data_IF_768786628979
#
_entry.id   IF_768786628979
#
_cell.length_a   1.000
_cell.length_b   1.000
_cell.length_c   1.000
_cell.angle_alpha   90.00
_cell.angle_beta   90.00
_cell.angle_gamma   90.00
#
_symmetry.space_group_name_H-M   'P 1'
#
loop_
_entity.id
_entity.type
_entity.pdbx_description
1 polymer ?
2 non-polymer ?
3 water ?
#
# COMPACT_ATOMS: atom_id res chain seq x y z
N UNK A 2 25.41 -21.15 6.55
CA UNK A 2 24.84 -20.52 5.32
C UNK A 2 23.37 -20.15 5.54
N UNK A 3 22.97 -19.00 5.02
CA UNK A 3 21.60 -18.55 5.18
C UNK A 3 20.62 -19.47 4.46
N UNK A 4 21.09 -20.13 3.42
CA UNK A 4 20.25 -21.06 2.66
C UNK A 4 19.90 -22.31 3.46
N UNK A 5 20.68 -22.61 4.48
CA UNK A 5 20.44 -23.80 5.29
C UNK A 5 19.21 -23.72 6.19
N UNK A 6 18.65 -22.53 6.33
CA UNK A 6 17.46 -22.34 7.18
C UNK A 6 16.37 -21.63 6.41
N UNK A 7 15.12 -21.95 6.73
CA UNK A 7 13.98 -21.32 6.07
C UNK A 7 14.15 -19.80 6.09
N UNK A 8 13.84 -19.16 4.97
CA UNK A 8 13.97 -17.71 4.87
C UNK A 8 12.69 -17.11 4.32
N UNK A 9 12.45 -15.85 4.65
CA UNK A 9 11.29 -15.14 4.12
C UNK A 9 11.64 -14.90 2.66
N UNK A 10 10.83 -15.42 1.76
CA UNK A 10 11.10 -15.24 0.34
C UNK A 10 10.86 -13.79 -0.08
N UNK A 11 10.01 -13.09 0.68
CA UNK A 11 9.71 -11.68 0.40
C UNK A 11 10.94 -10.81 0.71
N UNK A 12 11.44 -11.00 1.93
CA UNK A 12 12.60 -10.26 2.43
C UNK A 12 13.90 -10.56 1.69
N UNK A 13 14.14 -11.83 1.41
CA UNK A 13 15.36 -12.24 0.75
C UNK A 13 15.31 -12.25 -0.77
N UNK A 14 14.11 -12.32 -1.34
CA UNK A 14 14.03 -12.37 -2.79
C UNK A 14 13.21 -11.25 -3.46
N UNK A 15 11.90 -11.26 -3.25
CA UNK A 15 11.02 -10.27 -3.89
C UNK A 15 11.17 -8.81 -3.46
N UNK A 16 11.76 -8.55 -2.30
CA UNK A 16 11.92 -7.19 -1.81
C UNK A 16 13.32 -6.89 -1.26
N UNK A 17 14.30 -7.74 -1.59
CA UNK A 17 15.65 -7.56 -1.08
C UNK A 17 16.22 -6.15 -1.17
N UNK A 18 15.83 -5.39 -2.19
CA UNK A 18 16.34 -4.04 -2.36
C UNK A 18 15.40 -2.94 -1.86
N UNK A 19 14.33 -3.34 -1.17
CA UNK A 19 13.37 -2.36 -0.66
C UNK A 19 13.70 -1.87 0.74
N UNK A 20 13.47 -0.57 0.99
CA UNK A 20 13.74 -0.01 2.31
C UNK A 20 12.78 -0.56 3.37
N UNK A 21 11.75 -1.28 2.92
CA UNK A 21 10.81 -1.88 3.85
C UNK A 21 11.50 -2.98 4.65
N UNK A 22 12.51 -3.61 4.05
CA UNK A 22 13.23 -4.66 4.74
C UNK A 22 13.96 -4.08 5.95
N UNK A 23 14.33 -2.80 5.87
CA UNK A 23 15.00 -2.11 6.98
C UNK A 23 13.94 -1.55 7.92
N UNK A 24 12.93 -0.91 7.35
CA UNK A 24 11.85 -0.31 8.12
C UNK A 24 11.12 -1.33 9.01
N UNK A 25 10.90 -2.54 8.49
CA UNK A 25 10.20 -3.56 9.23
C UNK A 25 11.10 -4.52 10.02
N UNK A 26 12.38 -4.19 10.14
CA UNK A 26 13.31 -5.04 10.89
C UNK A 26 13.19 -4.85 12.39
N UNK A 27 13.64 -5.83 13.15
CA UNK A 27 13.59 -5.75 14.60
C UNK A 27 14.44 -4.58 15.11
N UNK A 28 15.54 -4.31 14.44
CA UNK A 28 16.41 -3.20 14.86
C UNK A 28 15.69 -1.87 14.74
N UNK A 29 14.95 -1.69 13.63
CA UNK A 29 14.23 -0.44 13.44
C UNK A 29 13.10 -0.32 14.45
N UNK A 30 12.44 -1.43 14.74
CA UNK A 30 11.34 -1.40 15.69
C UNK A 30 11.86 -1.04 17.09
N UNK A 31 12.95 -1.66 17.52
CA UNK A 31 13.52 -1.38 18.83
C UNK A 31 14.00 0.07 18.87
N UNK A 32 14.49 0.55 17.74
CA UNK A 32 14.97 1.92 17.63
C UNK A 32 13.79 2.88 17.83
N UNK A 33 12.65 2.53 17.24
CA UNK A 33 11.45 3.35 17.37
C UNK A 33 10.95 3.34 18.80
N UNK A 34 11.11 2.21 19.49
CA UNK A 34 10.70 2.11 20.88
C UNK A 34 11.48 3.11 21.71
N UNK A 35 12.78 3.18 21.45
CA UNK A 35 13.67 4.08 22.16
C UNK A 35 13.36 5.52 21.81
N UNK A 36 13.04 5.77 20.54
CA UNK A 36 12.71 7.10 20.08
C UNK A 36 11.45 7.58 20.79
N UNK A 37 10.49 6.65 20.95
CA UNK A 37 9.24 6.97 21.61
C UNK A 37 9.47 7.24 23.09
N UNK A 38 10.31 6.42 23.74
CA UNK A 38 10.62 6.67 25.14
C UNK A 38 11.30 8.03 25.25
N UNK A 39 12.09 8.38 24.24
CA UNK A 39 12.78 9.67 24.23
C UNK A 39 11.75 10.80 24.16
N UNK A 40 10.84 10.73 23.18
CA UNK A 40 9.82 11.75 23.03
C UNK A 40 8.95 11.84 24.27
N UNK A 41 8.65 10.71 24.88
CA UNK A 41 7.82 10.69 26.07
C UNK A 41 8.55 11.46 27.17
N UNK A 42 9.84 11.17 27.33
CA UNK A 42 10.66 11.84 28.34
C UNK A 42 10.73 13.33 28.09
N UNK A 43 10.93 13.73 26.84
CA UNK A 43 11.02 15.14 26.50
C UNK A 43 9.71 15.86 26.81
N UNK A 44 8.59 15.29 26.38
CA UNK A 44 7.29 15.90 26.61
C UNK A 44 6.96 16.01 28.09
N UNK A 45 7.20 14.93 28.84
CA UNK A 45 6.93 14.96 30.28
C UNK A 45 7.75 16.06 30.94
N UNK A 46 9.00 16.23 30.50
CA UNK A 46 9.86 17.26 31.06
C UNK A 46 9.32 18.64 30.70
N UNK A 47 8.99 18.82 29.42
CA UNK A 47 8.46 20.08 28.94
C UNK A 47 7.20 20.46 29.70
N UNK A 48 6.47 19.46 30.19
CA UNK A 48 5.24 19.71 30.91
C UNK A 48 5.39 19.84 32.42
N UNK A 49 6.63 19.91 32.90
CA UNK A 49 6.83 20.08 34.32
C UNK A 49 7.26 18.93 35.21
N UNK A 50 7.38 17.72 34.66
CA UNK A 50 7.80 16.60 35.48
C UNK A 50 9.32 16.67 35.66
N UNK A 51 9.72 17.35 36.72
CA UNK A 51 11.13 17.57 37.05
C UNK A 51 12.00 16.34 37.18
N UNK A 52 11.42 15.21 37.59
CA UNK A 52 12.19 13.99 37.74
C UNK A 52 12.95 13.57 36.47
N UNK A 53 12.51 14.10 35.33
CA UNK A 53 13.16 13.81 34.06
C UNK A 53 14.18 14.92 33.81
N UNK A 54 15.47 14.59 33.95
CA UNK A 54 16.52 15.58 33.75
C UNK A 54 17.03 15.60 32.31
N UNK A 55 17.68 16.70 31.94
CA UNK A 55 18.22 16.83 30.60
C UNK A 55 19.38 15.87 30.38
N UNK A 56 20.07 15.51 31.46
CA UNK A 56 21.20 14.58 31.36
C UNK A 56 20.68 13.19 31.03
N UNK A 57 19.54 12.84 31.62
CA UNK A 57 18.94 11.54 31.37
C UNK A 57 18.56 11.48 29.91
N UNK A 58 17.90 12.53 29.43
CA UNK A 58 17.47 12.60 28.04
C UNK A 58 18.65 12.54 27.07
N UNK A 59 19.75 13.22 27.40
CA UNK A 59 20.91 13.22 26.53
C UNK A 59 21.53 11.83 26.40
N UNK A 60 21.51 11.04 27.46
CA UNK A 60 22.05 9.69 27.42
C UNK A 60 21.22 8.91 26.40
N UNK A 61 19.90 8.99 26.58
CA UNK A 61 18.95 8.31 25.72
C UNK A 61 19.11 8.67 24.25
N UNK A 62 19.23 9.95 23.95
CA UNK A 62 19.39 10.38 22.57
C UNK A 62 20.73 9.96 21.99
N UNK A 63 21.75 9.97 22.83
CA UNK A 63 23.08 9.59 22.39
C UNK A 63 23.22 8.09 22.14
N UNK A 64 22.53 7.29 22.95
CA UNK A 64 22.60 5.83 22.82
C UNK A 64 21.41 5.17 22.15
N UNK A 65 20.59 5.97 21.46
CA UNK A 65 19.40 5.45 20.80
C UNK A 65 19.67 4.31 19.84
N UNK A 66 20.73 4.45 19.05
CA UNK A 66 21.08 3.46 18.03
C UNK A 66 22.11 2.41 18.40
N UNK A 67 22.45 2.31 19.68
CA UNK A 67 23.44 1.35 20.14
C UNK A 67 22.78 0.06 20.62
N UNK A 68 22.94 -1.02 19.86
CA UNK A 68 22.32 -2.29 20.25
C UNK A 68 23.30 -3.40 20.60
N UNK A 69 23.12 -3.96 21.79
CA UNK A 69 23.93 -5.06 22.29
C UNK A 69 23.01 -6.28 22.24
N UNK A 70 22.76 -6.74 21.02
CA UNK A 70 21.87 -7.87 20.80
C UNK A 70 22.12 -9.11 21.66
N UNK A 71 23.39 -9.52 21.81
CA UNK A 71 23.63 -10.71 22.63
C UNK A 71 23.06 -10.49 24.03
N UNK A 72 23.27 -9.30 24.57
CA UNK A 72 22.75 -8.96 25.89
C UNK A 72 21.23 -8.91 25.86
N UNK A 73 20.68 -8.21 24.88
CA UNK A 73 19.23 -8.07 24.74
C UNK A 73 18.58 -9.45 24.67
N UNK A 74 19.19 -10.37 23.93
CA UNK A 74 18.65 -11.73 23.80
C UNK A 74 18.59 -12.45 25.13
N UNK A 75 19.67 -12.39 25.90
CA UNK A 75 19.70 -13.06 27.19
C UNK A 75 18.64 -12.42 28.10
N UNK A 76 18.43 -11.12 27.95
CA UNK A 76 17.44 -10.41 28.75
C UNK A 76 16.03 -10.82 28.37
N UNK A 77 15.79 -11.06 27.10
CA UNK A 77 14.47 -11.48 26.65
C UNK A 77 14.21 -12.91 27.12
N UNK A 78 15.27 -13.55 27.61
CA UNK A 78 15.17 -14.92 28.12
C UNK A 78 14.88 -14.93 29.63
N UNK A 79 15.72 -14.25 30.41
CA UNK A 79 15.51 -14.20 31.86
C UNK A 79 14.08 -13.77 32.14
N UNK A 80 13.66 -12.70 31.46
CA UNK A 80 12.30 -12.19 31.59
C UNK A 80 11.65 -12.35 30.23
N UNK A 81 10.49 -13.00 30.19
CA UNK A 81 9.79 -13.23 28.93
C UNK A 81 8.93 -12.07 28.46
N UNK A 82 9.55 -10.90 28.34
CA UNK A 82 8.86 -9.70 27.89
C UNK A 82 9.82 -8.79 27.13
N UNK A 83 9.69 -8.79 25.81
CA UNK A 83 10.55 -7.98 24.95
C UNK A 83 10.68 -6.51 25.37
N UNK A 84 9.56 -5.85 25.59
CA UNK A 84 9.59 -4.44 25.98
C UNK A 84 10.37 -4.22 27.27
N UNK A 85 10.11 -5.06 28.26
CA UNK A 85 10.80 -4.96 29.55
C UNK A 85 12.30 -5.20 29.33
N UNK A 86 12.62 -6.19 28.50
CA UNK A 86 14.00 -6.51 28.21
C UNK A 86 14.71 -5.32 27.56
N UNK A 87 14.08 -4.73 26.56
CA UNK A 87 14.65 -3.59 25.86
C UNK A 87 14.74 -2.36 26.76
N UNK A 88 13.80 -2.23 27.68
CA UNK A 88 13.81 -1.10 28.60
C UNK A 88 15.02 -1.29 29.50
N UNK A 89 15.17 -2.52 30.02
CA UNK A 89 16.29 -2.87 30.88
C UNK A 89 17.60 -2.59 30.12
N UNK A 90 17.69 -3.10 28.90
CA UNK A 90 18.88 -2.91 28.07
C UNK A 90 19.17 -1.43 27.85
N UNK A 91 18.13 -0.66 27.53
CA UNK A 91 18.30 0.77 27.28
C UNK A 91 18.65 1.44 28.61
N UNK A 92 18.16 0.86 29.70
CA UNK A 92 18.42 1.39 31.02
C UNK A 92 19.90 1.27 31.38
N UNK A 93 20.51 0.12 31.06
CA UNK A 93 21.92 -0.08 31.36
C UNK A 93 22.80 0.86 30.56
N UNK A 94 22.37 1.22 29.36
CA UNK A 94 23.12 2.15 28.50
C UNK A 94 22.98 3.57 29.04
N UNK A 95 21.85 3.86 29.66
CA UNK A 95 21.57 5.18 30.20
C UNK A 95 21.21 5.06 31.68
N UNK A 96 22.21 4.76 32.54
CA UNK A 96 21.99 4.61 33.98
C UNK A 96 21.35 5.80 34.70
N UNK A 97 21.57 7.00 34.19
CA UNK A 97 20.99 8.20 34.80
C UNK A 97 19.49 8.29 34.48
N UNK A 98 19.11 7.79 33.29
CA UNK A 98 17.73 7.83 32.84
C UNK A 98 16.97 6.54 33.13
N UNK A 99 17.67 5.51 33.57
CA UNK A 99 17.06 4.21 33.86
C UNK A 99 15.74 4.30 34.60
N UNK A 100 15.71 5.08 35.67
CA UNK A 100 14.52 5.21 36.48
C UNK A 100 13.32 5.92 35.87
N UNK A 101 13.52 6.76 34.88
CA UNK A 101 12.40 7.48 34.28
C UNK A 101 12.00 7.02 32.88
N UNK A 102 12.67 6.00 32.36
CA UNK A 102 12.34 5.49 31.03
C UNK A 102 10.93 4.91 31.08
N UNK A 103 10.09 5.34 30.13
CA UNK A 103 8.69 4.92 30.00
C UNK A 103 7.81 5.34 31.18
N UNK A 104 8.29 6.32 31.95
CA UNK A 104 7.58 6.81 33.13
C UNK A 104 6.07 7.02 32.92
N UNK A 105 5.27 6.21 33.60
CA UNK A 105 3.82 6.32 33.52
C UNK A 105 3.19 5.63 32.32
N UNK A 106 3.99 5.26 31.33
CA UNK A 106 3.51 4.63 30.12
C UNK A 106 3.44 3.11 30.21
N UNK A 107 2.67 2.52 29.30
CA UNK A 107 2.51 1.08 29.21
C UNK A 107 3.39 0.57 28.07
N UNK A 108 3.66 -0.73 28.05
CA UNK A 108 4.49 -1.32 27.00
C UNK A 108 3.87 -1.02 25.64
N UNK A 109 2.54 -1.08 25.59
CA UNK A 109 1.81 -0.83 24.36
C UNK A 109 2.12 0.56 23.80
N UNK A 110 2.63 1.43 24.66
CA UNK A 110 2.99 2.77 24.22
C UNK A 110 4.02 2.71 23.08
N UNK A 111 5.05 1.89 23.25
CA UNK A 111 6.08 1.77 22.23
C UNK A 111 5.67 0.77 21.17
N UNK A 112 5.09 -0.35 21.58
CA UNK A 112 4.65 -1.40 20.67
C UNK A 112 3.67 -0.88 19.61
N UNK A 113 2.51 -0.40 20.07
CA UNK A 113 1.50 0.11 19.16
C UNK A 113 1.95 1.31 18.34
N UNK A 114 2.58 2.28 18.99
CA UNK A 114 3.03 3.47 18.26
C UNK A 114 4.19 3.20 17.32
N UNK A 115 5.03 2.23 17.64
CA UNK A 115 6.14 1.92 16.76
C UNK A 115 5.58 1.24 15.51
N UNK A 116 4.57 0.40 15.69
CA UNK A 116 3.96 -0.27 14.54
C UNK A 116 3.40 0.80 13.61
N UNK A 117 2.62 1.72 14.18
CA UNK A 117 2.03 2.80 13.39
C UNK A 117 3.08 3.61 12.64
N UNK A 118 4.21 3.90 13.27
CA UNK A 118 5.25 4.67 12.59
C UNK A 118 5.88 3.83 11.50
N UNK A 119 6.21 2.58 11.82
CA UNK A 119 6.80 1.68 10.84
C UNK A 119 5.85 1.46 9.66
N UNK A 120 4.57 1.25 9.96
CA UNK A 120 3.57 1.03 8.93
C UNK A 120 3.45 2.24 8.02
N UNK A 121 3.25 3.42 8.61
CA UNK A 121 3.11 4.61 7.79
C UNK A 121 4.33 4.88 6.93
N UNK A 122 5.53 4.73 7.51
CA UNK A 122 6.73 4.93 6.72
C UNK A 122 6.72 3.97 5.53
N UNK A 123 6.36 2.70 5.79
CA UNK A 123 6.31 1.70 4.74
C UNK A 123 5.28 2.10 3.70
N UNK A 124 4.13 2.60 4.16
CA UNK A 124 3.08 3.03 3.26
C UNK A 124 3.54 4.21 2.40
N UNK A 125 4.32 5.12 2.98
CA UNK A 125 4.81 6.26 2.22
C UNK A 125 5.69 5.81 1.06
N UNK A 126 6.53 4.81 1.29
CA UNK A 126 7.40 4.29 0.23
C UNK A 126 6.56 3.56 -0.80
N UNK A 127 5.53 2.85 -0.33
CA UNK A 127 4.66 2.12 -1.23
C UNK A 127 3.93 3.10 -2.15
N UNK A 128 3.51 4.23 -1.58
CA UNK A 128 2.81 5.26 -2.34
C UNK A 128 3.67 5.89 -3.42
N UNK A 129 4.97 6.05 -3.15
CA UNK A 129 5.85 6.62 -4.16
C UNK A 129 6.03 5.63 -5.31
N UNK A 130 6.15 4.35 -4.96
CA UNK A 130 6.31 3.32 -5.97
C UNK A 130 5.00 3.19 -6.74
N UNK A 131 3.89 3.26 -6.01
CA UNK A 131 2.56 3.14 -6.59
C UNK A 131 2.39 4.23 -7.65
N UNK A 132 2.70 5.47 -7.28
CA UNK A 132 2.57 6.60 -8.21
C UNK A 132 3.39 6.37 -9.47
N UNK A 133 4.60 5.87 -9.32
CA UNK A 133 5.47 5.60 -10.47
C UNK A 133 4.83 4.54 -11.36
N UNK A 134 4.26 3.51 -10.74
CA UNK A 134 3.61 2.45 -11.49
C UNK A 134 2.48 3.04 -12.33
N UNK A 135 1.60 3.80 -11.68
CA UNK A 135 0.48 4.41 -12.39
C UNK A 135 0.97 5.34 -13.49
N UNK A 136 2.03 6.09 -13.21
CA UNK A 136 2.60 6.99 -14.20
C UNK A 136 3.07 6.23 -15.44
N UNK A 137 3.72 5.09 -15.21
CA UNK A 137 4.20 4.26 -16.33
C UNK A 137 3.03 3.75 -17.16
N UNK A 138 1.97 3.31 -16.48
CA UNK A 138 0.80 2.81 -17.18
C UNK A 138 0.14 3.94 -17.98
N UNK A 139 0.14 5.15 -17.44
CA UNK A 139 -0.45 6.29 -18.13
C UNK A 139 0.35 6.59 -19.39
N UNK A 140 1.67 6.46 -19.29
CA UNK A 140 2.56 6.70 -20.42
C UNK A 140 2.23 5.71 -21.53
N UNK A 141 2.12 4.44 -21.14
CA UNK A 141 1.77 3.37 -22.07
C UNK A 141 0.44 3.67 -22.76
N UNK A 142 -0.55 4.09 -21.97
CA UNK A 142 -1.87 4.39 -22.51
C UNK A 142 -1.86 5.56 -23.50
N UNK A 143 -1.17 6.63 -23.15
CA UNK A 143 -1.09 7.78 -24.04
C UNK A 143 -0.41 7.36 -25.36
N UNK A 144 0.68 6.61 -25.24
CA UNK A 144 1.40 6.15 -26.41
C UNK A 144 0.50 5.37 -27.36
N UNK A 145 -0.45 4.63 -26.79
CA UNK A 145 -1.36 3.81 -27.59
C UNK A 145 -2.78 4.33 -27.61
N UNK A 146 -2.96 5.62 -27.32
CA UNK A 146 -4.31 6.19 -27.30
C UNK A 146 -5.07 6.06 -28.62
N UNK A 147 -4.35 5.83 -29.71
CA UNK A 147 -5.02 5.70 -31.00
C UNK A 147 -4.70 4.41 -31.75
N UNK A 148 -4.21 3.42 -31.00
CA UNK A 148 -3.92 2.12 -31.57
C UNK A 148 -5.20 1.31 -31.37
N UNK A 149 -5.90 1.06 -32.46
CA UNK A 149 -7.15 0.33 -32.43
C UNK A 149 -6.98 -1.18 -32.23
N UNK A 150 -7.87 -1.76 -31.45
CA UNK A 150 -7.89 -3.20 -31.22
C UNK A 150 -9.35 -3.56 -30.91
N UNK A 151 -9.66 -4.85 -30.80
CA UNK A 151 -11.03 -5.24 -30.52
C UNK A 151 -11.38 -5.21 -29.04
N UNK A 152 -12.58 -4.71 -28.74
CA UNK A 152 -13.04 -4.69 -27.37
C UNK A 152 -13.57 -6.09 -27.14
N UNK A 153 -13.54 -6.57 -25.90
CA UNK A 153 -14.01 -7.93 -25.64
C UNK A 153 -14.91 -8.11 -24.42
N UNK A 154 -16.00 -8.84 -24.64
CA UNK A 154 -16.95 -9.20 -23.57
C UNK A 154 -16.94 -10.72 -23.65
N UNK A 155 -16.88 -11.39 -22.50
CA UNK A 155 -16.80 -12.86 -22.46
C UNK A 155 -15.50 -13.24 -23.17
N UNK A 156 -14.53 -12.33 -23.15
CA UNK A 156 -13.23 -12.54 -23.81
C UNK A 156 -13.37 -12.61 -25.33
N UNK A 157 -14.53 -12.24 -25.85
CA UNK A 157 -14.74 -12.27 -27.29
C UNK A 157 -15.08 -10.93 -27.91
N UNK A 158 -14.66 -10.75 -29.15
CA UNK A 158 -14.89 -9.52 -29.90
C UNK A 158 -16.29 -8.96 -29.71
N UNK A 159 -16.37 -7.71 -29.26
CA UNK A 159 -17.67 -7.08 -29.03
C UNK A 159 -17.74 -5.71 -29.70
N UNK A 160 -16.59 -5.15 -30.02
CA UNK A 160 -16.55 -3.84 -30.66
C UNK A 160 -15.09 -3.49 -30.88
N UNK A 161 -14.83 -2.21 -31.10
CA UNK A 161 -13.49 -1.73 -31.28
C UNK A 161 -13.20 -0.70 -30.21
N UNK A 162 -12.03 -0.80 -29.60
CA UNK A 162 -11.60 0.13 -28.58
C UNK A 162 -10.17 0.46 -28.96
N UNK A 163 -9.47 1.18 -28.09
CA UNK A 163 -8.07 1.50 -28.35
C UNK A 163 -7.29 0.87 -27.21
N UNK A 164 -6.06 0.49 -27.49
CA UNK A 164 -5.22 -0.13 -26.48
C UNK A 164 -5.15 0.84 -25.29
N UNK A 165 -5.13 2.13 -25.61
CA UNK A 165 -5.05 3.18 -24.61
C UNK A 165 -6.26 3.30 -23.71
N UNK A 166 -7.45 3.12 -24.28
CA UNK A 166 -8.65 3.20 -23.46
C UNK A 166 -8.60 2.06 -22.46
N UNK A 167 -8.18 0.89 -22.93
CA UNK A 167 -8.09 -0.26 -22.05
C UNK A 167 -7.00 0.01 -21.01
N UNK A 168 -5.91 0.64 -21.44
CA UNK A 168 -4.85 0.97 -20.52
C UNK A 168 -5.36 1.88 -19.41
N UNK A 169 -6.26 2.79 -19.77
CA UNK A 169 -6.84 3.71 -18.80
C UNK A 169 -7.89 3.01 -17.92
N UNK A 170 -8.47 1.93 -18.45
CA UNK A 170 -9.45 1.17 -17.69
C UNK A 170 -8.66 0.51 -16.56
N UNK A 171 -7.49 -0.03 -16.89
CA UNK A 171 -6.63 -0.65 -15.90
C UNK A 171 -6.12 0.41 -14.93
N UNK A 172 -5.70 1.55 -15.48
CA UNK A 172 -5.18 2.66 -14.70
C UNK A 172 -6.17 3.12 -13.64
N UNK A 173 -7.47 3.11 -13.97
CA UNK A 173 -8.47 3.53 -13.02
C UNK A 173 -8.58 2.57 -11.85
N UNK A 174 -8.51 1.27 -12.14
CA UNK A 174 -8.58 0.28 -11.08
C UNK A 174 -7.45 0.55 -10.09
N UNK A 175 -6.24 0.69 -10.61
CA UNK A 175 -5.08 0.95 -9.76
C UNK A 175 -5.18 2.33 -9.08
N UNK A 176 -5.69 3.33 -9.79
CA UNK A 176 -5.81 4.67 -9.21
C UNK A 176 -6.80 4.69 -8.04
N UNK A 177 -7.89 3.94 -8.14
CA UNK A 177 -8.86 3.90 -7.05
C UNK A 177 -8.23 3.22 -5.83
N UNK A 178 -7.37 2.25 -6.07
CA UNK A 178 -6.69 1.56 -4.97
C UNK A 178 -5.72 2.56 -4.35
N UNK A 179 -5.02 3.30 -5.22
CA UNK A 179 -4.06 4.31 -4.77
C UNK A 179 -4.76 5.34 -3.88
N UNK A 180 -5.90 5.83 -4.35
CA UNK A 180 -6.65 6.83 -3.58
C UNK A 180 -7.08 6.29 -2.22
N UNK A 181 -7.44 5.01 -2.17
CA UNK A 181 -7.85 4.40 -0.92
C UNK A 181 -6.66 4.37 0.06
N UNK A 182 -5.52 3.88 -0.42
CA UNK A 182 -4.33 3.82 0.43
C UNK A 182 -3.85 5.23 0.79
N UNK A 183 -3.98 6.15 -0.15
CA UNK A 183 -3.58 7.53 0.06
C UNK A 183 -4.43 8.19 1.15
N UNK A 184 -5.75 7.94 1.12
CA UNK A 184 -6.64 8.50 2.11
C UNK A 184 -6.38 7.88 3.48
N UNK A 185 -6.14 6.58 3.50
CA UNK A 185 -5.87 5.86 4.74
C UNK A 185 -4.63 6.47 5.41
N UNK A 186 -3.64 6.80 4.59
CA UNK A 186 -2.40 7.38 5.09
C UNK A 186 -2.67 8.74 5.75
N UNK A 187 -3.52 9.55 5.13
CA UNK A 187 -3.83 10.87 5.69
C UNK A 187 -4.67 10.80 6.96
N UNK A 188 -5.53 9.80 7.06
CA UNK A 188 -6.42 9.66 8.21
C UNK A 188 -5.88 8.81 9.36
N UNK A 189 -4.77 8.11 9.14
CA UNK A 189 -4.17 7.27 10.17
C UNK A 189 -4.06 7.97 11.51
N UNK A 190 -4.58 7.36 12.55
CA UNK A 190 -4.48 7.96 13.87
C UNK A 190 -3.47 7.30 14.79
N UNK A 191 -2.73 8.15 15.49
CA UNK A 191 -1.69 7.74 16.43
C UNK A 191 -2.38 7.30 17.73
N UNK A 192 -1.77 6.36 18.45
CA UNK A 192 -2.32 5.92 19.72
C UNK A 192 -2.02 6.94 20.81
N UNK A 193 -0.78 7.40 20.82
CA UNK A 193 -0.35 8.37 21.82
C UNK A 193 -0.25 7.70 23.18
N UNK A 194 -0.52 8.45 24.23
CA UNK A 194 -0.48 7.89 25.59
C UNK A 194 -1.92 7.61 26.02
N UNK A 195 -2.16 6.41 26.53
CA UNK A 195 -3.50 6.00 26.93
C UNK A 195 -3.53 5.12 28.18
N UNK A 196 -2.36 4.70 28.65
CA UNK A 196 -2.33 3.84 29.82
C UNK A 196 -2.53 2.39 29.41
N UNK A 197 -2.53 1.49 30.39
CA UNK A 197 -2.69 0.07 30.12
C UNK A 197 -4.10 -0.36 29.71
N UNK A 198 -5.10 0.44 30.07
CA UNK A 198 -6.48 0.10 29.72
C UNK A 198 -7.20 1.23 29.00
N UNK A 199 -6.47 2.32 28.75
CA UNK A 199 -7.05 3.44 28.03
C UNK A 199 -7.56 4.60 28.88
N UNK A 200 -7.45 4.50 30.21
CA UNK A 200 -7.94 5.56 31.08
C UNK A 200 -6.94 6.67 31.38
N UNK A 201 -5.65 6.38 31.19
CA UNK A 201 -4.59 7.36 31.44
C UNK A 201 -4.45 7.69 32.93
N UNK A 202 -4.95 6.80 33.78
CA UNK A 202 -4.89 6.99 35.22
C UNK A 202 -3.47 7.22 35.76
N UNK A 203 -2.50 6.50 35.21
CA UNK A 203 -1.11 6.63 35.65
C UNK A 203 -0.55 8.01 35.37
N UNK A 204 -0.83 8.52 34.18
CA UNK A 204 -0.35 9.85 33.81
C UNK A 204 -1.08 10.91 34.62
N UNK A 205 -2.36 10.68 34.90
CA UNK A 205 -3.15 11.63 35.68
C UNK A 205 -2.54 11.80 37.07
N UNK A 206 -2.26 10.68 37.71
CA UNK A 206 -1.65 10.69 39.04
C UNK A 206 -0.29 11.38 38.96
N UNK A 207 0.42 11.10 37.87
CA UNK A 207 1.74 11.67 37.64
C UNK A 207 1.66 13.19 37.55
N UNK A 208 0.53 13.70 37.07
CA UNK A 208 0.33 15.14 36.94
C UNK A 208 -0.55 15.69 38.05
N UNK A 209 -0.63 14.95 39.16
CA UNK A 209 -1.41 15.35 40.31
C UNK A 209 -2.86 15.69 39.98
N UNK A 210 -3.48 14.91 39.10
CA UNK A 210 -4.88 15.14 38.76
C UNK A 210 -5.21 16.15 37.68
N UNK A 211 -4.20 16.82 37.12
CA UNK A 211 -4.46 17.80 36.07
C UNK A 211 -4.69 17.10 34.74
N UNK A 212 -5.94 17.06 34.28
CA UNK A 212 -6.27 16.40 33.02
C UNK A 212 -5.73 17.10 31.79
N UNK A 213 -5.65 18.42 31.83
CA UNK A 213 -5.17 19.17 30.67
C UNK A 213 -3.71 18.82 30.39
N UNK A 214 -2.96 18.47 31.43
CA UNK A 214 -1.57 18.11 31.26
C UNK A 214 -1.48 16.72 30.61
N UNK A 215 -2.43 15.85 30.96
CA UNK A 215 -2.48 14.51 30.37
C UNK A 215 -2.81 14.65 28.88
N UNK A 216 -3.78 15.51 28.57
CA UNK A 216 -4.18 15.75 27.20
C UNK A 216 -3.03 16.41 26.44
N UNK A 217 -2.36 17.36 27.09
CA UNK A 217 -1.24 18.05 26.46
C UNK A 217 -0.11 17.06 26.17
N UNK A 218 0.12 16.14 27.08
CA UNK A 218 1.17 15.14 26.89
C UNK A 218 0.82 14.25 25.70
N UNK A 219 -0.44 13.85 25.61
CA UNK A 219 -0.91 12.99 24.53
C UNK A 219 -0.74 13.69 23.20
N UNK A 220 -1.04 14.99 23.19
CA UNK A 220 -0.93 15.80 21.99
C UNK A 220 0.53 16.06 21.66
N UNK A 221 1.31 16.34 22.69
CA UNK A 221 2.72 16.64 22.51
C UNK A 221 3.47 15.45 21.91
N UNK A 222 3.31 14.26 22.48
CA UNK A 222 3.99 13.08 21.96
C UNK A 222 3.55 12.79 20.53
N UNK A 223 2.25 12.99 20.25
CA UNK A 223 1.74 12.75 18.91
C UNK A 223 2.42 13.71 17.92
N UNK A 224 2.61 14.95 18.36
CA UNK A 224 3.23 15.97 17.53
C UNK A 224 4.69 15.63 17.24
N UNK A 225 5.39 15.14 18.26
CA UNK A 225 6.80 14.78 18.09
C UNK A 225 6.95 13.61 17.13
N UNK A 226 5.99 12.68 17.17
CA UNK A 226 5.99 11.51 16.31
C UNK A 226 5.56 11.86 14.89
N UNK A 227 5.23 13.13 14.68
CA UNK A 227 4.82 13.64 13.38
C UNK A 227 3.45 13.14 12.87
N UNK A 228 2.50 13.00 13.80
CA UNK A 228 1.15 12.58 13.43
C UNK A 228 0.18 13.74 13.65
N UNK A 229 -0.71 13.96 12.69
CA UNK A 229 -1.69 15.03 12.78
C UNK A 229 -2.95 14.55 13.51
N UNK A 230 -3.16 13.25 13.49
CA UNK A 230 -4.34 12.68 14.12
C UNK A 230 -3.98 11.65 15.17
N UNK A 231 -4.80 11.53 16.19
CA UNK A 231 -4.57 10.56 17.24
C UNK A 231 -5.92 10.15 17.80
N UNK A 232 -5.96 8.94 18.35
CA UNK A 232 -7.17 8.45 18.96
C UNK A 232 -7.31 9.13 20.31
N UNK A 233 -8.55 9.34 20.75
CA UNK A 233 -8.81 9.93 22.05
C UNK A 233 -9.38 8.80 22.89
N UNK A 234 -10.19 7.97 22.23
CA UNK A 234 -10.82 6.84 22.88
C UNK A 234 -10.13 5.54 22.48
N UNK A 235 -9.65 4.78 23.47
CA UNK A 235 -9.04 3.49 23.21
C UNK A 235 -9.10 2.63 24.47
N UNK A 236 -8.72 1.37 24.28
CA UNK A 236 -8.63 0.43 25.38
C UNK A 236 -7.13 0.45 25.57
N UNK A 237 -6.49 -0.70 25.68
CA UNK A 237 -5.05 -0.71 25.82
C UNK A 237 -4.37 -0.30 24.50
N UNK A 238 -4.94 -0.75 23.39
CA UNK A 238 -4.38 -0.46 22.08
C UNK A 238 -5.31 0.43 21.26
N UNK A 239 -4.81 0.88 20.12
CA UNK A 239 -5.61 1.68 19.20
C UNK A 239 -6.48 0.63 18.49
N UNK A 240 -7.67 1.04 18.05
CA UNK A 240 -8.59 0.11 17.38
C UNK A 240 -7.98 -0.71 16.24
N UNK A 241 -8.15 -2.03 16.31
CA UNK A 241 -7.64 -2.90 15.27
C UNK A 241 -8.47 -2.72 14.00
N UNK A 242 -9.51 -1.88 14.07
CA UNK A 242 -10.31 -1.61 12.89
C UNK A 242 -9.43 -0.79 11.93
N UNK A 243 -8.46 -0.06 12.49
CA UNK A 243 -7.59 0.75 11.65
C UNK A 243 -6.68 -0.17 10.83
N UNK A 244 -6.28 -1.29 11.44
CA UNK A 244 -5.44 -2.26 10.74
C UNK A 244 -6.23 -2.96 9.63
N UNK A 245 -7.53 -3.15 9.83
CA UNK A 245 -8.36 -3.80 8.82
C UNK A 245 -8.42 -2.89 7.60
N UNK A 246 -8.53 -1.59 7.87
CA UNK A 246 -8.59 -0.62 6.80
C UNK A 246 -7.27 -0.64 6.03
N UNK A 247 -6.16 -0.76 6.76
CA UNK A 247 -4.85 -0.80 6.12
C UNK A 247 -4.75 -2.01 5.18
N UNK A 248 -5.09 -3.19 5.70
CA UNK A 248 -5.05 -4.41 4.91
C UNK A 248 -6.02 -4.35 3.74
N UNK A 249 -7.20 -3.80 3.96
CA UNK A 249 -8.18 -3.73 2.88
C UNK A 249 -7.69 -2.84 1.74
N UNK A 250 -7.11 -1.69 2.07
CA UNK A 250 -6.60 -0.79 1.05
C UNK A 250 -5.59 -1.51 0.17
N UNK A 251 -4.75 -2.34 0.79
CA UNK A 251 -3.75 -3.09 0.02
C UNK A 251 -4.42 -4.23 -0.75
N UNK A 252 -5.55 -4.72 -0.24
CA UNK A 252 -6.26 -5.78 -0.93
C UNK A 252 -6.89 -5.20 -2.20
N UNK A 253 -7.18 -3.90 -2.19
CA UNK A 253 -7.74 -3.24 -3.38
C UNK A 253 -6.70 -3.21 -4.48
N UNK A 254 -5.44 -3.02 -4.08
CA UNK A 254 -4.33 -3.00 -5.01
C UNK A 254 -4.23 -4.41 -5.61
N UNK A 255 -4.37 -5.42 -4.76
CA UNK A 255 -4.31 -6.80 -5.24
C UNK A 255 -5.42 -7.15 -6.21
N UNK A 256 -6.65 -6.78 -5.90
CA UNK A 256 -7.77 -7.08 -6.78
C UNK A 256 -7.58 -6.39 -8.13
N UNK A 257 -7.24 -5.11 -8.08
CA UNK A 257 -7.02 -4.30 -9.28
C UNK A 257 -5.87 -4.87 -10.11
N UNK A 258 -4.74 -5.10 -9.46
CA UNK A 258 -3.57 -5.63 -10.13
C UNK A 258 -3.83 -7.00 -10.75
N UNK A 259 -4.56 -7.87 -10.04
CA UNK A 259 -4.82 -9.19 -10.56
C UNK A 259 -5.71 -9.12 -11.82
N UNK A 260 -6.66 -8.19 -11.81
CA UNK A 260 -7.54 -8.02 -12.97
C UNK A 260 -6.68 -7.54 -14.15
N UNK A 261 -5.80 -6.58 -13.89
CA UNK A 261 -4.92 -6.04 -14.92
C UNK A 261 -3.95 -7.07 -15.46
N UNK A 262 -3.28 -7.77 -14.55
CA UNK A 262 -2.30 -8.78 -14.95
C UNK A 262 -2.92 -9.98 -15.66
N UNK A 263 -4.13 -10.36 -15.27
CA UNK A 263 -4.79 -11.49 -15.90
C UNK A 263 -5.17 -11.05 -17.33
N UNK A 264 -5.56 -9.79 -17.48
CA UNK A 264 -5.92 -9.25 -18.79
C UNK A 264 -4.69 -9.30 -19.70
N UNK A 265 -3.55 -8.86 -19.18
CA UNK A 265 -2.31 -8.87 -19.94
C UNK A 265 -1.92 -10.30 -20.32
N UNK A 266 -2.04 -11.23 -19.38
CA UNK A 266 -1.69 -12.62 -19.67
C UNK A 266 -2.57 -13.18 -20.76
N UNK A 267 -3.86 -12.84 -20.73
CA UNK A 267 -4.78 -13.33 -21.74
C UNK A 267 -4.51 -12.66 -23.09
N UNK A 268 -4.23 -11.36 -23.07
CA UNK A 268 -3.93 -10.61 -24.28
C UNK A 268 -2.63 -11.11 -24.89
N UNK A 269 -1.68 -11.48 -24.05
CA UNK A 269 -0.42 -11.98 -24.58
C UNK A 269 -0.70 -13.32 -25.26
N UNK A 270 -1.56 -14.14 -24.66
CA UNK A 270 -1.90 -15.43 -25.24
C UNK A 270 -2.59 -15.20 -26.58
N UNK A 271 -3.38 -14.13 -26.68
CA UNK A 271 -4.06 -13.82 -27.93
C UNK A 271 -3.07 -13.28 -28.97
N UNK A 272 -1.86 -12.97 -28.52
CA UNK A 272 -0.85 -12.45 -29.42
C UNK A 272 -0.93 -10.94 -29.62
N UNK A 273 -1.67 -10.26 -28.74
CA UNK A 273 -1.81 -8.80 -28.87
C UNK A 273 -0.78 -7.98 -28.12
N UNK A 274 -0.29 -8.50 -27.00
CA UNK A 274 0.70 -7.80 -26.20
C UNK A 274 1.89 -8.69 -25.86
N UNK A 275 2.97 -8.05 -25.45
CA UNK A 275 4.19 -8.73 -25.04
C UNK A 275 4.77 -7.97 -23.85
N UNK A 276 4.88 -8.65 -22.72
CA UNK A 276 5.46 -7.99 -21.55
C UNK A 276 6.96 -8.08 -21.73
N UNK A 277 7.72 -7.20 -21.07
CA UNK A 277 9.18 -7.19 -21.17
C UNK A 277 9.80 -8.56 -20.98
N UNK A 291 8.88 -18.54 -28.00
CA UNK A 291 7.66 -18.27 -27.23
C UNK A 291 7.97 -17.37 -26.04
N UNK A 292 7.20 -16.30 -25.90
CA UNK A 292 7.39 -15.38 -24.78
C UNK A 292 6.26 -15.55 -23.78
N UNK A 293 6.62 -15.99 -22.57
CA UNK A 293 5.63 -16.20 -21.52
C UNK A 293 5.50 -14.97 -20.63
N UNK A 294 4.27 -14.63 -20.22
CA UNK A 294 4.03 -13.46 -19.36
C UNK A 294 4.32 -13.80 -17.91
N UNK A 295 5.57 -14.18 -17.64
CA UNK A 295 6.01 -14.57 -16.30
C UNK A 295 5.89 -13.47 -15.25
N UNK A 296 6.16 -12.23 -15.62
CA UNK A 296 6.04 -11.14 -14.66
C UNK A 296 4.59 -10.95 -14.26
N UNK A 297 3.69 -11.04 -15.24
CA UNK A 297 2.27 -10.90 -14.97
C UNK A 297 1.78 -12.03 -14.08
N UNK A 298 2.36 -13.21 -14.25
CA UNK A 298 1.96 -14.34 -13.44
C UNK A 298 2.42 -14.15 -12.00
N UNK A 299 3.62 -13.61 -11.82
CA UNK A 299 4.10 -13.35 -10.47
C UNK A 299 3.18 -12.31 -9.86
N UNK A 300 2.71 -11.39 -10.69
CA UNK A 300 1.81 -10.33 -10.26
C UNK A 300 0.49 -10.90 -9.73
N UNK A 301 -0.06 -11.90 -10.43
CA UNK A 301 -1.32 -12.52 -9.97
C UNK A 301 -1.13 -13.30 -8.66
N UNK A 302 0.04 -13.92 -8.48
CA UNK A 302 0.31 -14.68 -7.27
C UNK A 302 0.40 -13.74 -6.07
N UNK A 303 1.13 -12.65 -6.23
CA UNK A 303 1.26 -11.66 -5.16
C UNK A 303 -0.09 -11.02 -4.87
N UNK A 304 -0.80 -10.67 -5.93
CA UNK A 304 -2.12 -10.06 -5.81
C UNK A 304 -3.09 -10.99 -5.07
N UNK A 305 -3.06 -12.27 -5.41
CA UNK A 305 -3.95 -13.25 -4.77
C UNK A 305 -3.76 -13.25 -3.24
N UNK A 306 -2.51 -13.10 -2.80
CA UNK A 306 -2.20 -13.08 -1.37
C UNK A 306 -2.82 -11.86 -0.66
N UNK A 307 -2.70 -10.68 -1.27
CA UNK A 307 -3.27 -9.47 -0.67
C UNK A 307 -4.80 -9.57 -0.64
N UNK A 308 -5.38 -10.19 -1.65
CA UNK A 308 -6.83 -10.36 -1.72
C UNK A 308 -7.37 -11.26 -0.61
N UNK A 309 -6.58 -12.24 -0.20
CA UNK A 309 -7.02 -13.19 0.82
C UNK A 309 -6.61 -12.81 2.24
N UNK A 310 -6.26 -11.54 2.44
CA UNK A 310 -5.83 -11.06 3.75
C UNK A 310 -6.84 -10.28 4.59
N UNK A 311 -7.71 -9.50 3.95
CA UNK A 311 -8.71 -8.70 4.67
C UNK A 311 -9.51 -9.41 5.76
N UNK A 312 -10.01 -10.60 5.46
CA UNK A 312 -10.81 -11.33 6.43
C UNK A 312 -10.09 -11.72 7.71
N UNK A 313 -8.77 -11.85 7.65
CA UNK A 313 -8.03 -12.18 8.85
C UNK A 313 -7.96 -10.92 9.73
N UNK A 314 -7.66 -9.78 9.11
CA UNK A 314 -7.58 -8.51 9.86
C UNK A 314 -8.93 -8.20 10.51
N UNK A 315 -10.02 -8.41 9.78
CA UNK A 315 -11.36 -8.16 10.31
C UNK A 315 -11.65 -9.11 11.48
N UNK A 316 -11.21 -10.36 11.36
CA UNK A 316 -11.42 -11.33 12.42
C UNK A 316 -10.61 -10.95 13.66
N UNK A 317 -9.44 -10.37 13.45
CA UNK A 317 -8.61 -9.94 14.58
C UNK A 317 -9.39 -8.93 15.42
N UNK A 318 -10.01 -7.96 14.76
CA UNK A 318 -10.80 -6.96 15.47
C UNK A 318 -11.97 -7.62 16.18
N UNK A 319 -12.73 -8.42 15.44
CA UNK A 319 -13.87 -9.12 16.01
C UNK A 319 -13.49 -9.97 17.22
N UNK A 320 -12.25 -10.47 17.27
CA UNK A 320 -11.77 -11.31 18.35
C UNK A 320 -11.22 -10.55 19.55
N UNK A 321 -11.09 -9.23 19.44
CA UNK A 321 -10.55 -8.45 20.55
C UNK A 321 -11.51 -8.41 21.72
N UNK A 322 -11.05 -8.93 22.86
CA UNK A 322 -11.90 -8.95 24.04
C UNK A 322 -11.77 -7.77 24.98
N UNK A 323 -12.88 -7.08 25.20
CA UNK A 323 -12.93 -5.93 26.09
C UNK A 323 -11.78 -4.94 25.83
N UNK A 324 -11.08 -4.49 26.86
CA UNK A 324 -10.02 -3.51 26.65
C UNK A 324 -8.81 -4.05 25.90
N UNK A 325 -8.70 -5.38 25.85
CA UNK A 325 -7.61 -6.02 25.12
C UNK A 325 -7.37 -7.48 25.46
N UNK A 326 -7.08 -8.25 24.42
CA UNK A 326 -6.73 -9.66 24.54
C UNK A 326 -5.51 -9.73 23.62
N UNK A 327 -4.49 -10.48 24.03
CA UNK A 327 -3.26 -10.56 23.26
C UNK A 327 -3.23 -11.55 22.10
N UNK A 328 -4.40 -12.06 21.70
CA UNK A 328 -4.48 -13.00 20.60
C UNK A 328 -4.26 -12.29 19.26
N UNK A 329 -3.94 -11.00 19.33
CA UNK A 329 -3.72 -10.22 18.12
C UNK A 329 -2.24 -10.01 17.81
N UNK A 330 -1.38 -10.06 18.82
CA UNK A 330 0.06 -9.84 18.62
C UNK A 330 0.70 -10.72 17.54
N UNK A 331 0.82 -12.01 17.82
CA UNK A 331 1.44 -12.92 16.87
C UNK A 331 0.76 -12.78 15.51
N UNK A 332 -0.56 -12.58 15.52
CA UNK A 332 -1.30 -12.43 14.29
C UNK A 332 -0.93 -11.17 13.52
N UNK A 333 -0.85 -10.04 14.23
CA UNK A 333 -0.50 -8.78 13.59
C UNK A 333 0.95 -8.78 13.11
N UNK A 334 1.83 -9.35 13.91
CA UNK A 334 3.25 -9.41 13.59
C UNK A 334 3.49 -10.20 12.31
N UNK A 335 2.65 -11.19 12.05
CA UNK A 335 2.81 -11.98 10.85
C UNK A 335 2.06 -11.39 9.66
N UNK A 336 0.83 -10.95 9.88
CA UNK A 336 0.00 -10.41 8.82
C UNK A 336 0.38 -9.08 8.16
N UNK A 337 0.45 -8.02 8.94
CA UNK A 337 0.71 -6.70 8.40
C UNK A 337 2.05 -6.53 7.68
N UNK A 338 3.16 -6.94 8.32
CA UNK A 338 4.43 -6.76 7.60
C UNK A 338 4.42 -7.55 6.27
N UNK A 339 3.75 -8.70 6.26
CA UNK A 339 3.68 -9.51 5.06
C UNK A 339 2.92 -8.84 3.92
N UNK A 340 1.79 -8.21 4.24
CA UNK A 340 1.01 -7.55 3.20
C UNK A 340 1.75 -6.30 2.70
N UNK A 341 2.40 -5.57 3.61
CA UNK A 341 3.15 -4.37 3.21
C UNK A 341 4.25 -4.74 2.22
N UNK A 342 4.99 -5.80 2.53
CA UNK A 342 6.06 -6.28 1.67
C UNK A 342 5.51 -6.85 0.37
N UNK A 343 4.42 -7.63 0.46
CA UNK A 343 3.82 -8.21 -0.73
C UNK A 343 3.38 -7.12 -1.69
N UNK A 344 2.81 -6.04 -1.16
CA UNK A 344 2.34 -4.93 -1.98
C UNK A 344 3.53 -4.26 -2.68
N UNK A 345 4.64 -4.14 -1.98
CA UNK A 345 5.84 -3.52 -2.53
C UNK A 345 6.41 -4.39 -3.66
N UNK A 346 6.47 -5.71 -3.43
CA UNK A 346 6.98 -6.64 -4.43
C UNK A 346 6.06 -6.60 -5.66
N UNK A 347 4.77 -6.50 -5.42
CA UNK A 347 3.77 -6.43 -6.49
C UNK A 347 3.98 -5.16 -7.32
N UNK A 348 4.14 -4.03 -6.65
CA UNK A 348 4.32 -2.76 -7.35
C UNK A 348 5.62 -2.73 -8.16
N UNK A 349 6.67 -3.33 -7.62
CA UNK A 349 7.96 -3.40 -8.31
C UNK A 349 7.79 -4.18 -9.61
N UNK A 350 7.01 -5.26 -9.54
CA UNK A 350 6.74 -6.11 -10.69
C UNK A 350 5.89 -5.37 -11.71
N UNK A 351 4.83 -4.72 -11.26
CA UNK A 351 3.98 -3.95 -12.15
C UNK A 351 4.79 -2.90 -12.89
N UNK A 352 5.71 -2.26 -12.17
CA UNK A 352 6.54 -1.22 -12.78
C UNK A 352 7.36 -1.80 -13.93
N UNK A 353 7.97 -2.96 -13.71
CA UNK A 353 8.77 -3.61 -14.74
C UNK A 353 7.88 -3.89 -15.97
N UNK A 354 6.71 -4.45 -15.71
CA UNK A 354 5.78 -4.77 -16.77
C UNK A 354 5.38 -3.55 -17.61
N UNK A 355 4.94 -2.47 -16.95
CA UNK A 355 4.52 -1.28 -17.68
C UNK A 355 5.63 -0.50 -18.37
N UNK A 356 6.86 -0.66 -17.93
CA UNK A 356 7.95 0.07 -18.56
C UNK A 356 8.30 -0.52 -19.93
N UNK A 357 8.14 -1.82 -20.09
CA UNK A 357 8.46 -2.43 -21.38
C UNK A 357 7.32 -3.14 -22.09
N UNK A 358 6.09 -2.96 -21.61
CA UNK A 358 4.93 -3.57 -22.24
C UNK A 358 4.80 -3.00 -23.65
N UNK A 359 4.62 -3.87 -24.63
CA UNK A 359 4.49 -3.40 -26.00
C UNK A 359 3.36 -4.11 -26.74
N UNK A 360 2.93 -3.51 -27.83
CA UNK A 360 1.86 -4.07 -28.64
C UNK A 360 2.39 -4.77 -29.87
N UNK A 361 1.86 -5.95 -30.17
CA UNK A 361 2.25 -6.70 -31.36
C UNK A 361 1.34 -6.12 -32.44
N UNK A 362 1.71 -4.96 -32.97
CA UNK A 362 0.88 -4.28 -33.97
C UNK A 362 0.45 -5.09 -35.19
N UNK A 363 1.28 -6.03 -35.64
CA UNK A 363 0.89 -6.84 -36.79
C UNK A 363 -0.29 -7.74 -36.42
N UNK A 364 -0.19 -8.41 -35.26
CA UNK A 364 -1.27 -9.28 -34.82
C UNK A 364 -2.55 -8.51 -34.52
N UNK A 365 -2.42 -7.37 -33.86
CA UNK A 365 -3.59 -6.57 -33.52
C UNK A 365 -4.34 -6.10 -34.77
N UNK A 366 -3.57 -5.61 -35.74
CA UNK A 366 -4.14 -5.13 -36.99
C UNK A 366 -4.91 -6.25 -37.68
N UNK A 367 -4.34 -7.45 -37.67
CA UNK A 367 -4.99 -8.61 -38.29
C UNK A 367 -6.26 -9.03 -37.55
N UNK A 368 -6.20 -9.02 -36.22
CA UNK A 368 -7.36 -9.41 -35.45
C UNK A 368 -8.49 -8.42 -35.74
N UNK A 369 -8.14 -7.13 -35.84
CA UNK A 369 -9.11 -6.10 -36.14
C UNK A 369 -9.70 -6.32 -37.52
N UNK A 370 -8.86 -6.64 -38.50
CA UNK A 370 -9.33 -6.87 -39.87
C UNK A 370 -10.26 -8.07 -40.01
N UNK A 371 -10.03 -9.13 -39.23
CA UNK A 371 -10.88 -10.31 -39.31
C UNK A 371 -12.25 -10.09 -38.69
N UNK A 372 -12.38 -9.03 -37.90
CA UNK A 372 -13.64 -8.74 -37.22
C UNK A 372 -14.37 -7.48 -37.67
N UNK A 373 -13.64 -6.53 -38.25
CA UNK A 373 -14.21 -5.26 -38.68
C UNK A 373 -15.35 -5.30 -39.69
N UNK A 374 -15.40 -6.34 -40.52
CA UNK A 374 -16.47 -6.44 -41.51
C UNK A 374 -17.79 -6.61 -40.77
N UNK A 375 -17.81 -7.55 -39.83
CA UNK A 375 -19.01 -7.84 -39.06
C UNK A 375 -19.43 -6.69 -38.16
N UNK A 376 -18.45 -6.05 -37.52
CA UNK A 376 -18.76 -4.91 -36.65
C UNK A 376 -19.38 -3.83 -37.54
N UNK A 377 -18.94 -3.78 -38.80
CA UNK A 377 -19.48 -2.81 -39.73
C UNK A 377 -20.92 -3.16 -40.05
N UNK A 378 -21.18 -4.44 -40.27
CA UNK A 378 -22.52 -4.92 -40.57
C UNK A 378 -23.47 -4.59 -39.43
N UNK A 379 -23.01 -4.83 -38.20
CA UNK A 379 -23.81 -4.53 -37.02
C UNK A 379 -24.09 -3.03 -36.95
N UNK A 380 -23.09 -2.24 -37.33
CA UNK A 380 -23.21 -0.79 -37.32
C UNK A 380 -24.26 -0.29 -38.31
N UNK A 381 -24.23 -0.84 -39.52
CA UNK A 381 -25.18 -0.46 -40.56
C UNK A 381 -26.61 -0.77 -40.11
N UNK A 382 -26.77 -1.94 -39.50
CA UNK A 382 -28.08 -2.38 -39.02
C UNK A 382 -28.68 -1.37 -38.04
N UNK A 383 -27.83 -0.81 -37.17
CA UNK A 383 -28.30 0.17 -36.19
C UNK A 383 -28.65 1.50 -36.84
N UNK A 384 -27.81 1.94 -37.78
CA UNK A 384 -28.06 3.21 -38.48
C UNK A 384 -29.37 3.10 -39.27
N UNK A 385 -29.83 1.86 -39.46
CA UNK A 385 -31.07 1.60 -40.18
C UNK A 385 -32.18 1.16 -39.23
N UNK A 419 -19.14 -2.28 -51.52
CA UNK A 419 -18.41 -3.36 -50.87
C UNK A 419 -19.28 -4.62 -50.84
N UNK A 420 -19.69 -5.02 -49.64
CA UNK A 420 -20.54 -6.19 -49.48
C UNK A 420 -21.98 -5.76 -49.18
N UNK A 421 -22.18 -4.45 -49.17
CA UNK A 421 -23.49 -3.87 -48.89
C UNK A 421 -24.18 -3.30 -50.12
N UNK A 422 -23.72 -3.69 -51.31
CA UNK A 422 -24.33 -3.19 -52.54
C UNK A 422 -25.62 -4.00 -52.78
N UNK A 423 -26.72 -3.59 -52.14
CA UNK A 423 -27.97 -4.32 -52.30
C UNK A 423 -28.86 -3.90 -53.49
N UNK A 424 -29.51 -2.72 -53.44
CA UNK A 424 -29.61 -1.61 -52.47
C UNK A 424 -30.40 -1.97 -51.22
N UNK A 425 -30.03 -1.33 -50.12
CA UNK A 425 -30.66 -1.52 -48.83
C UNK A 425 -29.75 -0.81 -47.84
N UNK A 426 -28.47 -0.76 -48.20
CA UNK A 426 -27.47 -0.11 -47.39
C UNK A 426 -27.09 1.20 -48.06
N UNK A 427 -27.74 1.48 -49.18
CA UNK A 427 -27.48 2.69 -49.96
C UNK A 427 -27.46 3.97 -49.13
N UNK A 428 -28.15 3.97 -47.99
CA UNK A 428 -28.19 5.15 -47.14
C UNK A 428 -27.15 5.10 -46.04
N UNK A 429 -26.36 4.03 -46.00
CA UNK A 429 -25.34 3.88 -44.98
C UNK A 429 -24.07 3.17 -45.47
N UNK A 430 -24.00 2.85 -46.76
CA UNK A 430 -22.85 2.16 -47.32
C UNK A 430 -21.55 2.95 -47.18
N UNK A 431 -21.56 4.19 -47.66
CA UNK A 431 -20.37 5.04 -47.60
C UNK A 431 -19.89 5.27 -46.18
N UNK A 432 -20.82 5.51 -45.27
CA UNK A 432 -20.46 5.77 -43.87
C UNK A 432 -19.75 4.57 -43.25
N UNK A 433 -20.28 3.37 -43.49
CA UNK A 433 -19.69 2.15 -42.96
C UNK A 433 -18.34 1.89 -43.62
N UNK A 434 -18.27 2.03 -44.93
CA UNK A 434 -17.02 1.83 -45.66
C UNK A 434 -15.96 2.75 -45.07
N UNK A 435 -16.37 3.96 -44.72
CA UNK A 435 -15.43 4.91 -44.14
C UNK A 435 -14.90 4.44 -42.80
N UNK A 436 -15.77 3.79 -42.02
CA UNK A 436 -15.38 3.27 -40.71
C UNK A 436 -14.41 2.11 -40.88
N UNK A 437 -14.66 1.25 -41.86
CA UNK A 437 -13.80 0.11 -42.13
C UNK A 437 -12.41 0.52 -42.64
N UNK A 438 -12.33 1.66 -43.33
CA UNK A 438 -11.04 2.13 -43.83
C UNK A 438 -10.34 2.97 -42.77
N UNK A 439 -11.08 3.30 -41.72
CA UNK A 439 -10.56 4.10 -40.62
C UNK A 439 -11.14 3.59 -39.30
N UNK A 440 -10.69 2.41 -38.86
CA UNK A 440 -11.14 1.77 -37.62
C UNK A 440 -11.25 2.71 -36.43
N UNK A 441 -10.32 3.64 -36.32
CA UNK A 441 -10.30 4.59 -35.21
C UNK A 441 -11.64 5.31 -35.04
N UNK A 442 -12.38 5.49 -36.14
CA UNK A 442 -13.67 6.18 -36.07
C UNK A 442 -14.76 5.24 -35.60
N UNK A 443 -14.37 3.99 -35.36
CA UNK A 443 -15.29 2.95 -34.93
C UNK A 443 -15.18 2.77 -33.41
N UNK A 444 -14.29 3.54 -32.78
CA UNK A 444 -14.05 3.43 -31.34
C UNK A 444 -14.76 4.44 -30.45
N UNK A 445 -15.84 5.04 -30.95
CA UNK A 445 -16.56 6.00 -30.15
C UNK A 445 -15.66 7.06 -29.55
N UNK A 446 -15.80 7.29 -28.25
CA UNK A 446 -15.02 8.31 -27.56
C UNK A 446 -13.78 7.82 -26.82
N UNK A 447 -13.25 6.65 -27.21
CA UNK A 447 -12.07 6.11 -26.56
C UNK A 447 -10.94 7.12 -26.39
N UNK A 448 -10.61 7.83 -27.47
CA UNK A 448 -9.52 8.80 -27.44
C UNK A 448 -9.69 9.94 -26.44
N UNK A 449 -10.80 10.66 -26.52
CA UNK A 449 -11.02 11.78 -25.60
C UNK A 449 -11.16 11.28 -24.16
N UNK A 450 -11.79 10.13 -23.95
CA UNK A 450 -11.95 9.57 -22.61
C UNK A 450 -10.56 9.30 -22.00
N UNK A 451 -9.69 8.70 -22.80
CA UNK A 451 -8.34 8.36 -22.38
C UNK A 451 -7.53 9.58 -21.95
N UNK A 452 -7.60 10.64 -22.77
CA UNK A 452 -6.85 11.85 -22.49
C UNK A 452 -7.40 12.64 -21.31
N UNK A 453 -8.71 12.85 -21.28
CA UNK A 453 -9.29 13.60 -20.18
C UNK A 453 -9.10 12.88 -18.84
N UNK A 454 -9.23 11.55 -18.82
CA UNK A 454 -9.04 10.82 -17.57
C UNK A 454 -7.62 11.04 -17.06
N UNK A 455 -6.64 10.85 -17.93
CA UNK A 455 -5.24 11.03 -17.54
C UNK A 455 -4.91 12.45 -17.08
N UNK A 456 -5.30 13.44 -17.89
CA UNK A 456 -5.03 14.84 -17.58
C UNK A 456 -5.79 15.39 -16.39
N UNK A 457 -7.07 15.06 -16.29
CA UNK A 457 -7.89 15.60 -15.21
C UNK A 457 -8.11 14.75 -13.96
N UNK A 458 -7.76 13.46 -14.01
CA UNK A 458 -7.96 12.61 -12.85
C UNK A 458 -6.70 11.90 -12.39
N UNK A 459 -6.04 11.20 -13.30
CA UNK A 459 -4.84 10.45 -12.96
C UNK A 459 -3.64 11.31 -12.53
N UNK A 460 -3.23 12.27 -13.36
CA UNK A 460 -2.08 13.10 -13.00
C UNK A 460 -2.27 13.95 -11.75
N UNK A 461 -3.39 14.68 -11.64
CA UNK A 461 -3.61 15.48 -10.45
C UNK A 461 -3.57 14.65 -9.16
N UNK A 462 -3.92 13.37 -9.28
CA UNK A 462 -3.93 12.49 -8.12
C UNK A 462 -2.56 11.98 -7.71
N UNK A 463 -1.74 11.57 -8.68
CA UNK A 463 -0.42 11.02 -8.37
C UNK A 463 0.75 11.98 -8.50
N UNK A 464 0.57 13.08 -9.23
CA UNK A 464 1.65 14.03 -9.44
C UNK A 464 2.45 14.42 -8.20
N UNK A 465 1.78 14.60 -7.07
CA UNK A 465 2.48 14.98 -5.85
C UNK A 465 3.38 13.89 -5.27
N UNK A 466 3.28 12.67 -5.79
CA UNK A 466 4.09 11.56 -5.31
C UNK A 466 5.24 11.24 -6.25
N UNK A 467 5.19 11.82 -7.45
CA UNK A 467 6.24 11.61 -8.44
C UNK A 467 7.22 12.76 -8.30
N UNK A 468 8.45 12.46 -7.90
CA UNK A 468 9.48 13.48 -7.76
C UNK A 468 8.97 14.73 -7.04
X LIG B 1 0.62 4.41 27.57
X LIG B 1 -0.07 5.22 26.56
X LIG B 1 2.06 4.65 27.44
X LIG B 1 0.20 4.80 28.91
X LIG B 1 0.31 3.00 27.35
#
# INVERSE_FOLDING_TARGET
XASEDKFESVLSTRYCKNSPLVSILSETNKATLWRQLWIWLAEAEKELGLKQVTQDAIDEMKSNRDVFDWPFIRSEERKLKHDVMAHNHAFGKLCPTAAGIIHLGATSCFVQDNADLIAYRDSIDHILKRFATVIDRLAAFSLKNKEVVTVGRTHYQTASLVTVGKRGVLWAQELLMAFQSLSEFRDKMRFRGIKGATGTQDSFLTLFAGDESKVEALDELVTKKANFSNRFLITGQTYSRQQDSQLVFSLSLLGAAAKKVCTDIRVLQAFGELLEPFEKDQIGSSAXPYKKNPMKSERCCALSRKLINAPQEALTILADQGLERTLDDSAGRRMLIPDVLLTAEALLTTLQNIFEGLSVQTDNVKKIVEDEIAFLGLEKAMMMLTEEGVDRQQAHAVIRKTALEAKQLQATQKVDIRQTMADPFFDSVRDRVVGLVNNPINFTGRCVSQTESFIAKELKPTIDKYLDKSAGNVQLDV
SO4 S O1 O2 O3 O4
#
